data_IF_409055676168
#
_entry.id   IF_409055676168
#
_cell.length_a   1.000
_cell.length_b   1.000
_cell.length_c   1.000
_cell.angle_alpha   90.00
_cell.angle_beta   90.00
_cell.angle_gamma   90.00
#
_symmetry.space_group_name_H-M   'P 1'
#
loop_
_entity.id
_entity.type
_entity.pdbx_description
1 polymer ?
#
# COMPACT_ATOMS: atom_id res chain seq x y z
N UNK A 1 6.63 20.07 -19.58
CA UNK A 1 6.99 21.08 -20.07
C UNK A 1 7.76 21.80 -18.90
N UNK A 2 8.85 22.64 -19.01
CA UNK A 2 9.74 23.45 -17.76
C UNK A 2 8.84 24.44 -17.27
N UNK A 3 8.51 24.00 -15.65
CA UNK A 3 8.11 25.66 -15.29
C UNK A 3 8.76 26.81 -15.44
N UNK A 4 8.33 28.05 -15.68
CA UNK A 4 9.24 29.08 -16.05
C UNK A 4 9.49 29.62 -14.76
N UNK A 5 9.15 28.94 -13.96
CA UNK A 5 8.76 30.06 -12.29
C UNK A 5 10.11 29.02 -12.10
N UNK A 6 10.29 27.57 -11.23
CA UNK A 6 10.96 27.29 -10.57
C UNK A 6 12.34 26.13 -11.43
N UNK A 7 11.88 26.15 -12.45
CA UNK A 7 12.78 25.39 -13.41
C UNK A 7 12.71 24.10 -14.02
N UNK A 8 11.34 23.05 -12.93
CA UNK A 8 11.17 21.55 -12.75
C UNK A 8 10.54 21.17 -13.66
N UNK A 9 11.43 20.03 -14.38
CA UNK A 9 9.70 19.57 -15.66
C UNK A 9 8.86 18.71 -15.00
N UNK A 10 7.87 19.31 -15.23
CA UNK A 10 6.36 18.81 -15.05
C UNK A 10 5.97 17.75 -15.55
N UNK A 11 6.19 16.64 -15.34
CA UNK A 11 4.97 15.50 -15.79
C UNK A 11 4.17 15.61 -16.62
N UNK A 12 3.72 14.95 -17.59
CA UNK A 12 2.88 15.61 -19.03
C UNK A 12 1.47 16.08 -18.70
N UNK A 13 1.28 14.98 -17.92
CA UNK A 13 -0.48 15.45 -17.18
C UNK A 13 -0.85 16.21 -16.24
N UNK A 14 0.12 17.13 -15.51
CA UNK A 14 0.01 17.69 -14.56
C UNK A 14 -0.53 19.23 -14.83
N UNK A 15 -1.40 19.80 -14.31
CA UNK A 15 -2.26 20.79 -14.92
C UNK A 15 -1.58 21.92 -14.04
N UNK A 16 -1.14 22.15 -12.64
CA UNK A 16 -0.23 22.89 -12.17
C UNK A 16 0.94 22.59 -11.18
N UNK A 17 1.69 23.04 -11.36
CA UNK A 17 2.98 22.61 -10.86
C UNK A 17 3.22 23.14 -9.20
N UNK A 18 3.97 22.09 -8.41
CA UNK A 18 4.12 22.65 -6.92
C UNK A 18 4.45 23.51 -6.57
N UNK A 19 5.08 25.03 -7.56
CA UNK A 19 5.30 25.87 -6.91
C UNK A 19 3.88 27.50 -7.14
N UNK A 20 3.08 26.43 -7.78
CA UNK A 20 1.37 27.38 -7.71
C UNK A 20 1.43 27.75 -8.83
N UNK A 21 2.27 27.42 -10.37
CA UNK A 21 2.17 27.41 -11.54
C UNK A 21 0.87 26.77 -12.39
N UNK A 22 0.17 27.73 -12.43
CA UNK A 22 -1.05 27.26 -13.57
C UNK A 22 -0.51 27.10 -14.82
N UNK A 23 -0.70 25.64 -15.71
CA UNK A 23 0.18 25.51 -17.29
C UNK A 23 -1.59 25.20 -18.16
N UNK A 24 -2.85 25.12 -17.13
CA UNK A 24 -4.42 25.19 -18.30
C UNK A 24 -4.79 26.16 -19.27
N UNK A 25 -3.42 27.08 -19.47
CA UNK A 25 -3.50 28.26 -20.06
C UNK A 25 -3.07 27.92 -21.91
N UNK A 26 -2.74 26.75 -22.26
CA UNK A 26 -1.72 26.64 -23.34
C UNK A 26 -2.14 25.50 -24.41
N UNK A 27 -2.92 24.72 -24.28
CA UNK A 27 -3.34 23.32 -25.11
C UNK A 27 -4.92 23.94 -25.89
N UNK A 28 -4.64 24.12 -26.97
CA UNK A 28 -5.27 23.85 -28.30
C UNK A 28 -5.22 22.59 -28.52
N UNK A 29 -6.46 22.37 -29.32
CA UNK A 29 -6.15 20.60 -29.42
C UNK A 29 -6.12 20.24 -30.86
N UNK A 30 -4.62 18.83 -30.76
CA UNK A 30 -4.73 18.03 -32.17
C UNK A 30 -3.91 16.93 -31.56
N UNK A 31 -4.15 16.11 -31.77
CA UNK A 31 -5.00 15.04 -32.95
C UNK A 31 -4.30 13.78 -33.02
N UNK A 32 -5.29 12.61 -33.72
CA UNK A 32 -5.36 11.06 -33.28
C UNK A 32 -3.92 10.84 -33.99
N UNK A 33 -3.08 9.74 -33.41
CA UNK A 33 -2.20 8.79 -34.20
C UNK A 33 -2.58 7.65 -32.89
N UNK A 34 -2.97 6.48 -34.18
CA UNK A 34 -3.24 5.03 -33.57
C UNK A 34 -1.56 3.88 -33.25
N UNK A 35 -1.95 3.67 -32.05
CA UNK A 35 -0.40 3.12 -31.65
C UNK A 35 -1.82 1.56 -31.16
N UNK A 36 -0.90 0.76 -31.82
CA UNK A 36 -1.54 -1.09 -31.71
C UNK A 36 -0.83 -1.43 -29.96
N UNK A 37 -1.59 -1.40 -29.05
CA UNK A 37 -0.67 -1.93 -27.82
C UNK A 37 -1.63 -3.52 -27.14
N UNK A 38 -1.03 -3.88 -27.11
CA UNK A 38 -1.57 -5.00 -25.61
C UNK A 38 -1.21 -4.24 -24.46
N UNK A 39 -2.53 -3.41 -24.03
CA UNK A 39 -2.36 -2.60 -22.89
C UNK A 39 -2.95 -3.77 -21.51
N UNK A 40 -2.08 -3.95 -20.66
CA UNK A 40 -2.18 -3.95 -19.09
C UNK A 40 -3.35 -3.14 -18.82
N UNK A 41 -4.63 -3.89 -18.39
CA UNK A 41 -6.03 -2.98 -17.96
C UNK A 41 -5.55 -2.21 -16.86
N UNK A 42 -5.58 -1.07 -16.66
CA UNK A 42 -5.82 0.05 -16.21
C UNK A 42 -7.22 0.70 -16.39
N UNK A 43 -7.98 -0.15 -15.38
CA UNK A 43 -9.60 0.84 -15.56
C UNK A 43 -8.72 1.68 -14.78
N UNK A 44 -9.17 2.56 -15.01
CA UNK A 44 -9.33 4.11 -14.74
C UNK A 44 -11.28 4.27 -14.26
N UNK A 45 -11.52 3.70 -13.32
CA UNK A 45 -12.80 3.55 -12.74
C UNK A 45 -13.41 5.31 -12.52
N UNK A 46 -13.14 6.11 -12.75
CA UNK A 46 -12.67 7.65 -12.50
C UNK A 46 -12.83 9.15 -13.45
N UNK A 47 -13.08 8.31 -15.04
CA UNK A 47 -13.35 9.62 -15.78
C UNK A 47 -14.36 9.05 -16.80
N UNK A 48 -15.39 8.32 -16.98
CA UNK A 48 -16.30 7.61 -17.19
C UNK A 48 -17.31 6.73 -16.50
N UNK A 49 -17.65 7.02 -15.45
CA UNK A 49 -19.07 6.36 -14.83
C UNK A 49 -20.39 6.61 -15.50
N UNK A 50 -20.95 5.11 -16.64
CA UNK A 50 -22.02 5.16 -17.12
C UNK A 50 -23.31 6.00 -16.54
N UNK A 51 -23.87 7.07 -16.86
CA UNK A 51 -24.69 7.62 -16.02
C UNK A 51 -26.14 7.13 -16.45
N UNK A 52 -26.02 6.15 -16.38
CA UNK A 52 -27.52 4.98 -17.29
C UNK A 52 -27.26 3.59 -16.42
N UNK A 53 -28.86 3.46 -15.95
CA UNK A 53 -29.02 2.08 -15.54
C UNK A 53 -28.50 0.90 -16.35
N UNK A 54 -28.56 1.18 -17.68
CA UNK A 54 -27.86 -0.24 -19.05
C UNK A 54 -26.55 -0.14 -19.02
N UNK A 55 -26.08 1.15 -18.97
CA UNK A 55 -24.28 1.15 -19.04
C UNK A 55 -23.85 0.56 -18.13
N UNK A 56 -24.07 0.67 -16.50
CA UNK A 56 -24.05 -0.33 -15.33
C UNK A 56 -24.01 -1.26 -15.60
N UNK A 57 -25.40 -1.91 -16.02
CA UNK A 57 -25.44 -3.45 -16.33
C UNK A 57 -24.51 -3.80 -16.95
N UNK A 58 -24.26 -3.39 -18.08
CA UNK A 58 -23.43 -3.89 -19.65
C UNK A 58 -22.05 -4.05 -18.91
N UNK A 59 -21.75 -3.15 -17.96
CA UNK A 59 -20.53 -3.02 -17.38
C UNK A 59 -20.44 -4.20 -16.31
N UNK A 60 -21.55 -4.36 -15.20
CA UNK A 60 -21.21 -5.01 -14.64
C UNK A 60 -20.81 -6.64 -15.16
N UNK A 61 -21.56 -6.82 -16.47
CA UNK A 61 -21.53 -7.92 -17.37
C UNK A 61 -20.18 -8.38 -17.63
N UNK A 62 -19.57 -7.13 -18.31
CA UNK A 62 -18.16 -7.22 -18.66
C UNK A 62 -17.34 -7.47 -17.48
N UNK A 63 -17.50 -7.13 -16.35
CA UNK A 63 -16.57 -7.95 -15.02
C UNK A 63 -16.90 -9.23 -15.01
N UNK A 64 -18.32 -9.78 -15.01
CA UNK A 64 -18.53 -10.90 -14.85
C UNK A 64 -17.53 -11.74 -15.90
N UNK A 65 -18.11 -11.24 -17.46
CA UNK A 65 -17.10 -12.36 -18.05
C UNK A 65 -15.74 -12.35 -17.93
N UNK A 66 -14.91 -11.59 -17.22
CA UNK A 66 -13.86 -11.16 -17.13
C UNK A 66 -13.44 -12.15 -16.18
N UNK A 67 -13.92 -11.99 -14.86
CA UNK A 67 -14.01 -13.08 -13.79
C UNK A 67 -14.29 -14.55 -14.30
N UNK A 68 -15.33 -15.08 -15.29
CA UNK A 68 -15.34 -16.60 -15.71
C UNK A 68 -14.59 -16.91 -16.21
N UNK A 69 -13.55 -15.54 -17.17
CA UNK A 69 -12.16 -16.19 -17.88
C UNK A 69 -11.03 -16.63 -17.18
N UNK A 70 -10.84 -15.81 -15.59
CA UNK A 70 -9.83 -15.67 -15.07
C UNK A 70 -9.94 -16.40 -14.14
N UNK A 71 -10.79 -17.15 -13.80
CA UNK A 71 -11.58 -17.85 -12.41
C UNK A 71 -10.48 -18.91 -12.30
N UNK A 72 -9.86 -19.26 -12.94
CA UNK A 72 -8.52 -20.58 -12.17
C UNK A 72 -7.56 -19.63 -11.74
N UNK A 73 -7.07 -18.60 -12.78
CA UNK A 73 -5.81 -17.96 -12.01
C UNK A 73 -6.26 -17.00 -10.86
N UNK A 74 -7.24 -16.60 -10.67
CA UNK A 74 -7.41 -15.86 -9.81
C UNK A 74 -7.70 -17.17 -8.15
N UNK A 75 -8.51 -17.85 -8.18
CA UNK A 75 -8.17 -18.77 -7.52
C UNK A 75 -6.76 -19.40 -7.21
N UNK A 76 -5.82 -19.64 -8.34
CA UNK A 76 -4.74 -20.25 -8.05
C UNK A 76 -3.60 -18.98 -6.89
N UNK A 77 -3.99 -17.85 -7.45
CA UNK A 77 -3.35 -16.68 -6.94
C UNK A 77 -3.60 -16.65 -5.36
N UNK A 78 -4.78 -16.70 -5.20
CA UNK A 78 -5.41 -16.80 -3.96
C UNK A 78 -5.08 -17.74 -2.83
N UNK A 79 -4.62 -18.90 -3.32
CA UNK A 79 -4.04 -20.03 -2.74
C UNK A 79 -2.52 -19.36 -2.14
N UNK A 80 -1.99 -18.97 -2.74
CA UNK A 80 -0.33 -18.77 -2.83
C UNK A 80 -0.32 -17.65 -1.69
N UNK A 81 -1.13 -17.08 -1.50
CA UNK A 81 -1.01 -16.43 0.20
C UNK A 81 -1.38 -16.79 1.24
N UNK A 82 -0.07 -16.66 2.03
CA UNK A 82 0.15 -17.55 3.19
C UNK A 82 -1.47 -17.16 4.53
N UNK A 83 -1.70 -17.87 5.01
CA UNK A 83 -2.74 -18.20 6.08
C UNK A 83 -1.57 -17.45 7.10
N UNK A 84 -2.56 -16.55 7.81
CA UNK A 84 -1.94 -16.20 9.28
C UNK A 84 -2.73 -15.75 10.88
N UNK A 85 -2.77 -15.92 11.81
CA UNK A 85 -3.39 -15.51 12.69
C UNK A 85 -2.49 -14.37 13.44
N UNK A 86 -4.02 -13.47 14.07
CA UNK A 86 -3.12 -12.11 15.14
C UNK A 86 -4.40 -11.76 15.56
N UNK A 87 -4.11 -11.13 16.95
CA UNK A 87 -4.59 -9.95 18.06
C UNK A 87 -4.49 -8.81 17.52
N UNK A 88 -3.66 -8.48 16.36
CA UNK A 88 -3.83 -6.91 16.40
C UNK A 88 -4.67 -6.69 15.36
N UNK A 89 -5.32 -5.37 15.42
CA UNK A 89 -6.88 -4.66 14.67
C UNK A 89 -6.27 -3.39 14.61
N UNK A 90 -6.89 -3.00 13.43
CA UNK A 90 -6.56 -1.39 13.16
C UNK A 90 -6.36 -1.08 11.75
N UNK A 91 -6.64 -0.10 11.11
CA UNK A 91 -6.89 0.67 9.98
C UNK A 91 -6.15 -0.25 8.73
N UNK A 92 -5.12 -0.96 8.88
CA UNK A 92 -4.41 -2.08 7.96
C UNK A 92 -5.36 -3.09 7.39
N UNK A 93 -5.95 -3.93 8.33
CA UNK A 93 -7.04 -4.30 8.37
C UNK A 93 -8.17 -4.57 7.09
N UNK A 94 -8.96 -3.49 6.78
CA UNK A 94 -9.20 -3.37 5.67
C UNK A 94 -7.89 -3.19 4.07
N UNK A 95 -7.44 -2.54 4.28
CA UNK A 95 -6.32 -2.57 3.72
C UNK A 95 -5.78 -3.94 3.37
N UNK A 96 -5.29 -4.83 3.97
CA UNK A 96 -4.97 -6.35 4.22
C UNK A 96 -6.24 -6.89 2.72
N UNK A 97 -6.69 -7.04 2.99
CA UNK A 97 -8.11 -7.37 2.40
C UNK A 97 -7.94 -7.03 1.05
N UNK A 98 -7.88 -6.22 0.48
CA UNK A 98 -7.79 -4.97 -0.41
C UNK A 98 -6.00 -5.24 -1.19
N UNK A 99 -5.29 -5.23 -0.34
CA UNK A 99 -4.34 -6.13 -1.11
C UNK A 99 -4.41 -7.59 -1.67
N UNK A 100 -4.75 -7.77 -0.85
CA UNK A 100 -5.19 -10.02 -1.21
C UNK A 100 -6.16 -9.74 -2.30
N UNK A 101 -7.29 -9.17 -2.88
CA UNK A 101 -8.04 -8.94 -3.43
C UNK A 101 -7.47 -8.36 -5.05
N UNK A 102 -6.43 -7.20 -5.17
CA UNK A 102 -5.93 -6.83 -6.00
C UNK A 102 -4.76 -7.83 -6.85
N UNK A 103 -4.39 -8.66 -5.50
CA UNK A 103 -3.11 -9.98 -5.53
C UNK A 103 -3.68 -10.63 -6.71
N UNK A 104 -5.09 -11.58 -6.06
CA UNK A 104 -6.45 -12.44 -6.67
C UNK A 104 -6.18 -12.01 -8.35
N UNK A 105 -6.50 -10.10 -8.09
CA UNK A 105 -6.87 -10.19 -9.71
C UNK A 105 -6.06 -10.01 -10.81
N UNK A 106 -4.65 -9.58 -10.00
CA UNK A 106 -3.80 -9.64 -10.69
C UNK A 106 -2.64 -8.14 -10.66
N UNK A 107 -3.21 -7.06 -9.94
CA UNK A 107 -2.86 -5.56 -10.32
C UNK A 107 -1.98 -5.67 -8.75
N UNK A 108 -0.51 -6.20 -9.55
CA UNK A 108 0.69 -6.42 -8.57
C UNK A 108 1.35 -5.43 -8.21
N UNK A 109 1.51 -3.95 -9.37
CA UNK A 109 1.35 -2.53 -8.58
C UNK A 109 0.39 -2.06 -7.89
N UNK A 110 -0.62 -2.28 -8.18
CA UNK A 110 -1.43 -1.77 -6.62
C UNK A 110 -1.77 -2.60 -5.30
N UNK A 111 -1.04 -3.72 -5.79
CA UNK A 111 -1.03 -4.60 -4.33
C UNK A 111 0.18 -4.18 -3.48
N UNK A 112 1.39 -4.00 -4.35
CA UNK A 112 2.68 -3.49 -3.49
C UNK A 112 2.57 -2.40 -2.73
N UNK A 113 1.47 -1.11 -3.89
CA UNK A 113 1.34 -0.27 -3.16
C UNK A 113 0.36 -0.34 -1.92
N UNK A 114 -0.40 -0.73 -1.98
CA UNK A 114 -1.88 -1.08 -0.99
C UNK A 114 -0.90 -1.98 0.40
N UNK A 115 0.41 -2.94 0.46
CA UNK A 115 0.87 -3.30 1.15
C UNK A 115 1.93 -2.47 1.39
N UNK A 116 2.50 -1.61 1.24
CA UNK A 116 2.86 -0.24 1.66
C UNK A 116 2.61 0.69 2.58
N UNK A 117 1.04 1.03 2.21
CA UNK A 117 0.27 1.51 3.18
C UNK A 117 -0.60 0.72 4.16
N UNK A 118 0.18 -0.32 4.01
CA UNK A 118 -1.30 -1.25 5.26
C UNK A 118 -0.09 -1.33 6.54
N UNK A 119 1.65 -1.99 5.60
CA UNK A 119 2.56 -1.26 6.50
C UNK A 119 2.94 0.33 7.47
N UNK A 120 2.93 1.23 6.66
CA UNK A 120 2.37 2.51 7.49
C UNK A 120 1.29 2.43 8.23
N UNK A 121 0.03 2.37 7.97
CA UNK A 121 -0.92 2.21 8.92
C UNK A 121 -0.57 1.61 10.25
N UNK A 122 -0.01 0.00 10.21
CA UNK A 122 0.12 -0.48 11.32
C UNK A 122 1.30 -0.10 12.07
N UNK A 123 2.41 0.22 11.57
CA UNK A 123 4.03 1.17 12.03
C UNK A 123 3.15 2.39 13.11
N UNK A 124 2.25 3.00 12.43
CA UNK A 124 1.45 4.10 12.96
C UNK A 124 0.37 3.88 14.22
N UNK A 125 -0.04 2.62 14.18
CA UNK A 125 -0.48 2.23 15.05
C UNK A 125 0.30 1.40 16.69
N UNK A 126 1.26 0.93 15.98
CA UNK A 126 2.23 0.85 17.03
C UNK A 126 2.95 2.19 17.59
N UNK A 127 3.39 2.77 16.94
CA UNK A 127 3.72 4.36 17.67
C UNK A 127 2.80 4.99 18.43
N UNK A 128 1.30 4.86 17.99
CA UNK A 128 0.67 5.51 19.06
C UNK A 128 0.33 4.73 20.31
N UNK A 129 0.82 3.46 20.65
CA UNK A 129 1.03 3.35 21.67
C UNK A 129 2.04 3.67 22.42
N UNK A 130 3.18 3.78 22.09
CA UNK A 130 4.73 4.04 22.89
C UNK A 130 3.93 5.30 24.21
N UNK A 131 4.13 4.96 25.47
CA UNK A 131 4.17 5.62 26.27
C UNK A 131 5.64 6.29 26.83
N UNK A 132 6.33 7.32 26.63
CA UNK A 132 8.13 7.61 27.48
C UNK A 132 7.28 8.23 28.67
N UNK A 133 7.93 8.23 29.62
CA UNK A 133 7.71 8.57 30.90
C UNK A 133 9.40 9.13 31.03
N UNK A 134 9.22 10.50 31.83
CA UNK A 134 10.31 11.18 32.49
C UNK A 134 10.77 10.31 33.95
N UNK A 135 12.22 10.63 34.55
CA UNK A 135 12.20 10.09 35.28
C UNK A 135 11.24 10.05 37.11
N UNK A 136 10.64 11.59 37.01
CA UNK A 136 9.77 12.01 37.67
C UNK A 136 8.34 11.55 37.88
N UNK A 137 7.87 10.22 36.42
CA UNK A 137 7.04 9.71 36.17
C UNK A 137 5.98 10.21 35.09
N UNK A 138 6.24 11.56 35.08
CA UNK A 138 5.27 12.20 34.25
C UNK A 138 6.00 11.98 32.58
N UNK A 139 4.10 11.38 31.83
CA UNK A 139 4.45 11.15 30.27
C UNK A 139 5.43 12.68 29.62
N UNK A 140 5.99 11.91 28.69
CA UNK A 140 6.63 12.81 27.85
C UNK A 140 5.64 12.88 26.67
N UNK A 141 5.31 14.27 26.14
CA UNK A 141 4.85 14.31 24.82
C UNK A 141 5.57 13.93 23.88
N UNK A 142 5.34 12.43 22.61
CA UNK A 142 5.46 12.02 21.69
C UNK A 142 6.03 12.75 20.40
N UNK A 143 5.39 14.16 20.47
CA UNK A 143 4.92 15.10 19.75
C UNK A 143 6.77 15.72 19.41
N UNK A 144 6.71 16.06 20.75
CA UNK A 144 7.56 17.12 20.79
C UNK A 144 8.56 15.93 20.79
N UNK A 145 8.98 14.90 20.96
CA UNK A 145 9.98 13.92 21.18
C UNK A 145 10.84 13.72 19.97
N UNK A 146 9.70 13.17 18.93
CA UNK A 146 9.98 13.05 17.43
C UNK A 146 8.82 13.46 16.33
N UNK A 147 8.44 14.41 16.42
CA UNK A 147 7.33 14.91 15.33
C UNK A 147 5.88 14.96 15.96
N UNK A 148 5.19 15.34 14.44
CA UNK A 148 4.15 14.90 13.96
C UNK A 148 3.87 13.20 13.38
N UNK A 149 3.35 12.54 14.10
CA UNK A 149 3.17 10.90 13.11
C UNK A 149 2.80 11.17 11.76
N UNK A 150 1.96 11.86 11.58
CA UNK A 150 1.42 12.02 10.31
C UNK A 150 2.91 12.48 9.15
N UNK A 151 3.92 13.41 9.82
CA UNK A 151 4.78 13.87 9.69
C UNK A 151 6.08 13.35 9.16
N UNK A 152 5.79 12.08 10.06
CA UNK A 152 7.22 11.41 10.24
C UNK A 152 7.23 10.23 9.23
N UNK A 153 8.15 10.40 8.13
CA UNK A 153 8.71 9.32 6.79
C UNK A 153 8.59 8.27 7.70
N UNK A 154 7.90 7.08 6.46
CA UNK A 154 8.16 5.65 7.05
C UNK A 154 8.95 4.61 7.38
N UNK A 155 9.72 5.35 7.13
CA UNK A 155 11.21 4.42 7.01
C UNK A 155 11.84 4.99 8.51
N UNK A 156 11.76 6.14 9.02
CA UNK A 156 12.16 6.77 10.15
C UNK A 156 11.44 6.46 11.20
N UNK A 157 9.82 6.11 11.24
CA UNK A 157 9.24 5.33 11.91
C UNK A 157 9.46 4.13 12.26
N UNK A 158 9.62 3.13 11.11
CA UNK A 158 10.17 1.85 11.64
C UNK A 158 11.76 1.85 12.67
N UNK A 159 12.13 2.64 12.63
CA UNK A 159 14.11 2.71 12.73
C UNK A 159 13.43 3.47 14.11
N UNK A 160 12.49 4.03 14.55
CA UNK A 160 11.91 4.72 15.94
C UNK A 160 11.35 3.38 16.49
N UNK A 161 10.71 2.72 15.99
CA UNK A 161 9.97 1.45 16.64
C UNK A 161 11.36 0.21 17.28
N UNK A 162 12.41 0.29 15.85
CA UNK A 162 13.44 -0.58 16.43
C UNK A 162 14.25 -0.16 17.90
N UNK A 163 14.80 0.64 17.56
CA UNK A 163 15.43 1.41 18.67
C UNK A 163 14.71 1.69 20.11
N UNK A 164 13.53 1.85 20.10
CA UNK A 164 12.61 0.98 21.65
C UNK A 164 11.97 0.15 21.25
N UNK A 165 12.71 -0.67 20.65
CA UNK A 165 12.48 -2.24 21.24
C UNK A 165 11.18 -2.35 21.07
N UNK A 166 10.06 -1.56 20.38
CA UNK A 166 8.51 -2.49 19.96
C UNK A 166 8.16 -3.11 18.78
N UNK A 167 9.58 -3.27 18.35
CA UNK A 167 9.54 -4.42 17.31
C UNK A 167 11.20 -5.28 17.06
N UNK A 168 10.98 -6.42 16.89
CA UNK A 168 12.31 -7.13 16.57
C UNK A 168 13.18 -7.08 15.70
N UNK A 169 14.53 -7.59 15.25
CA UNK A 169 15.20 -7.74 13.81
C UNK A 169 14.46 -8.28 12.96
N UNK A 170 13.41 -9.23 12.92
CA UNK A 170 12.75 -9.41 12.17
C UNK A 170 11.48 -9.29 11.47
N UNK A 171 11.08 -8.36 12.67
CA UNK A 171 9.91 -7.25 12.44
C UNK A 171 10.57 -6.26 11.24
N UNK A 172 11.42 -6.09 11.78
CA UNK A 172 12.14 -4.38 11.33
C UNK A 172 12.89 -5.20 9.37
N UNK A 173 13.64 -6.05 9.59
CA UNK A 173 13.35 -6.52 8.58
C UNK A 173 12.44 -6.34 6.92
N UNK A 174 11.25 -7.37 7.77
CA UNK A 174 10.14 -7.51 6.75
C UNK A 174 9.25 -5.81 6.28
N UNK A 175 9.65 -5.10 7.71
CA UNK A 175 8.91 -3.45 6.95
C UNK A 175 9.89 -2.75 5.98
N UNK A 176 11.33 -2.76 6.44
CA UNK A 176 12.19 -2.23 5.51
C UNK A 176 12.09 -2.79 4.21
N UNK A 177 11.94 -3.74 3.76
CA UNK A 177 11.77 -4.85 2.43
C UNK A 177 10.03 -4.65 1.87
N UNK A 178 9.36 -3.81 2.49
CA UNK A 178 7.94 -3.33 2.34
C UNK A 178 8.46 -2.21 1.27
N UNK A 179 8.76 -1.51 2.68
CA UNK A 179 8.97 0.26 1.87
C UNK A 179 9.91 0.40 1.16
N UNK A 180 11.00 -0.36 0.66
CA UNK A 180 11.40 -0.31 -0.33
C UNK A 180 11.19 -0.71 -1.88
N UNK A 181 10.34 -2.13 -1.56
CA UNK A 181 9.18 -2.35 -2.77
C UNK A 181 8.44 -1.58 -3.04
N UNK A 182 7.56 -0.93 -2.13
CA UNK A 182 6.84 0.21 -2.49
C UNK A 182 7.39 1.69 -2.98
N UNK A 183 8.59 2.09 -2.29
CA UNK A 183 9.16 3.21 -3.21
C UNK A 183 9.43 2.97 -4.69
N UNK A 184 9.92 2.11 -5.00
CA UNK A 184 10.21 1.66 -5.91
C UNK A 184 9.21 1.48 -7.27
N UNK A 185 7.82 0.65 -6.51
CA UNK A 185 6.68 1.25 -7.89
C UNK A 185 5.81 2.67 -7.68
N UNK A 186 6.27 3.34 -6.62
CA UNK A 186 5.84 4.61 -6.76
C UNK A 186 6.82 5.51 -7.28
N UNK A 187 8.21 5.19 -7.40
CA UNK A 187 9.14 6.15 -8.22
C UNK A 187 8.87 5.68 -9.59
N UNK A 188 8.68 4.66 -10.33
CA UNK A 188 9.12 3.59 -11.28
C UNK A 188 8.02 3.59 -12.08
N UNK A 189 6.70 3.90 -12.18
CA UNK A 189 5.58 3.12 -12.29
C UNK A 189 5.43 2.44 -13.81
N UNK A 190 6.64 2.90 -14.51
CA UNK A 190 6.79 2.21 -16.37
C UNK A 190 7.71 0.92 -15.67
N UNK A 191 7.70 0.30 -14.63
CA UNK A 191 8.00 -0.94 -14.36
C UNK A 191 7.34 -1.94 -13.95
N UNK A 192 7.48 -2.70 -14.67
CA UNK A 192 7.17 -4.31 -14.99
C UNK A 192 7.17 -4.71 -13.72
N UNK A 193 6.24 -4.96 -12.60
CA UNK A 193 6.46 -6.44 -11.12
C UNK A 193 5.61 -7.84 -11.33
N UNK A 194 6.73 -8.34 -10.95
CA UNK A 194 6.42 -10.11 -11.53
C UNK A 194 5.13 -10.32 -10.31
N UNK A 195 4.48 -11.70 -10.30
CA UNK A 195 3.71 -11.92 -9.72
C UNK A 195 4.61 -12.22 -8.15
N UNK A 196 5.50 -13.27 -8.38
CA UNK A 196 6.22 -13.19 -7.47
C UNK A 196 7.43 -13.18 -6.44
N UNK A 197 7.67 -11.52 -6.81
CA UNK A 197 7.97 -10.07 -6.35
C UNK A 197 6.67 -9.69 -5.81
N UNK A 198 5.83 -9.32 -6.00
CA UNK A 198 4.48 -9.13 -5.54
C UNK A 198 3.96 -9.65 -4.26
N UNK A 199 4.07 -11.29 -4.43
CA UNK A 199 3.78 -12.09 -3.62
C UNK A 199 4.70 -12.55 -2.22
N UNK A 200 6.16 -11.99 -2.63
CA UNK A 200 7.33 -11.79 -1.64
C UNK A 200 6.93 -10.99 -0.77
N UNK A 201 6.53 -9.30 -0.93
CA UNK A 201 6.67 -8.06 -0.43
C UNK A 201 5.27 -8.34 0.47
N UNK A 202 3.98 -9.14 -0.33
CA UNK A 202 2.54 -9.20 0.48
C UNK A 202 2.85 -10.20 1.97
N UNK A 203 3.17 -11.57 1.59
CA UNK A 203 3.72 -12.59 2.77
C UNK A 203 4.65 -11.79 3.15
N UNK A 204 5.43 -10.58 3.32
CA UNK A 204 6.29 -9.95 4.26
C UNK A 204 5.52 -9.73 4.99
N UNK A 205 4.72 -8.97 4.70
CA UNK A 205 3.36 -7.82 5.93
C UNK A 205 3.19 -9.42 6.64
N UNK A 206 2.19 -10.87 6.14
CA UNK A 206 1.70 -11.11 6.89
C UNK A 206 3.15 -12.36 7.80
N UNK A 207 4.45 -12.33 7.12
CA UNK A 207 5.24 -12.64 8.52
C UNK A 207 5.30 -11.81 9.36
N UNK A 208 5.53 -10.72 9.38
CA UNK A 208 5.30 -9.50 10.58
C UNK A 208 4.32 -9.67 11.22
N UNK A 209 3.03 -9.83 10.76
CA UNK A 209 1.71 -10.16 12.04
C UNK A 209 1.97 -11.66 12.44
N UNK A 210 2.24 -13.04 11.88
CA UNK A 210 2.81 -13.98 12.60
C UNK A 210 3.60 -14.39 13.31
N UNK A 211 4.72 -13.25 12.93
CA UNK A 211 5.62 -13.16 14.10
C UNK A 211 5.34 -12.62 15.32
N UNK A 212 5.07 -11.76 15.53
CA UNK A 212 4.23 -11.05 16.56
C UNK A 212 3.76 -11.84 17.05
N UNK A 213 2.32 -12.45 16.51
CA UNK A 213 1.21 -13.11 17.09
C UNK A 213 1.90 -14.67 18.17
N UNK A 214 3.25 -15.14 17.35
CA UNK A 214 3.98 -16.08 17.82
C UNK A 214 4.67 -15.53 19.38
N UNK A 215 5.00 -14.48 19.03
CA UNK A 215 6.11 -14.03 20.38
C UNK A 215 5.55 -13.67 21.37
N UNK A 216 4.02 -12.85 21.16
CA UNK A 216 3.20 -12.90 22.34
C UNK A 216 2.23 -13.79 22.98
N UNK A 217 1.80 -14.24 21.76
CA UNK A 217 0.80 -15.74 22.92
C UNK A 217 1.32 -16.68 22.35
N UNK A 218 0.78 -17.95 23.03
CA UNK A 218 0.74 -19.06 22.89
C UNK A 218 -0.90 -20.05 22.94
N UNK A 219 -0.55 -21.30 22.35
CA UNK A 219 -1.80 -21.77 22.13
C UNK A 219 -1.98 -23.04 23.15
N UNK A 220 -2.80 -22.87 24.58
CA UNK A 220 -2.58 -23.71 25.87
C UNK A 220 -4.08 -24.78 25.60
N UNK A 221 -4.39 -25.56 25.32
CA UNK A 221 -5.47 -26.97 25.67
C UNK A 221 -6.47 -25.61 24.65
N UNK A 222 -5.86 -26.21 23.15
CA UNK A 222 -7.20 -24.93 22.41
C UNK A 222 -7.35 -23.77 22.39
N UNK A 223 -6.70 -23.36 23.14
CA UNK A 223 -7.27 -22.11 23.34
C UNK A 223 -5.77 -20.90 23.34
N UNK A 224 -6.19 -19.95 22.71
CA UNK A 224 -4.77 -18.78 22.51
C UNK A 224 -4.74 -17.97 23.63
N UNK A 225 -3.77 -18.18 24.88
CA UNK A 225 -3.32 -17.65 25.45
C UNK A 225 -1.87 -16.08 25.78
N UNK A 226 -1.59 -15.48 26.24
CA UNK A 226 -0.57 -13.99 26.39
C UNK A 226 0.22 -14.91 26.78
N UNK A 227 1.66 -15.16 26.75
CA UNK A 227 2.78 -15.62 26.95
C UNK A 227 2.97 -14.20 28.22
#
# INVERSE_FOLDING_TARGET
>A
MKCPNCGLINPINTQQCECGHDFSTEISPSSNQNIDRTVPAYFDFSSNLPTGAKGMEQEAQNVVNILKQNANDIVGRSLKVKPFMTFEVGDWASLYKQAKDAFSMGYFHSTISLVGMMSEAFCRQLYQKIIIKKLDGNECNNKLLFGEETRIRQERRINILKELLVIDDHVYNKLIHININRNKVVHNISKEVSEDETLKVLNSFIEVLSHRFDKLHKINDGKVVRK
#
